data_IF_433413694996
#
_entry.id   IF_433413694996
#
_cell.length_a   1.000
_cell.length_b   1.000
_cell.length_c   1.000
_cell.angle_alpha   90.00
_cell.angle_beta   90.00
_cell.angle_gamma   90.00
#
_symmetry.space_group_name_H-M   'P 1'
#
loop_
_entity.id
_entity.type
_entity.pdbx_description
1 polymer ?
#
# COMPACT_ATOMS: atom_id res chain seq x y z
N UNK A 1 -10.90 26.24 -40.74
CA UNK A 1 -10.35 24.77 -40.57
C UNK A 1 -11.19 24.37 -39.23
N UNK A 2 -12.62 23.32 -40.01
CA UNK A 2 -13.56 22.41 -39.38
C UNK A 2 -12.47 21.81 -38.65
N UNK A 3 -13.33 21.50 -36.74
CA UNK A 3 -12.28 20.89 -36.24
C UNK A 3 -13.45 20.17 -35.67
N UNK A 4 -13.37 18.54 -36.32
CA UNK A 4 -14.36 17.78 -35.88
C UNK A 4 -14.62 17.19 -34.69
N UNK A 5 -14.97 17.37 -33.41
CA UNK A 5 -14.86 16.72 -32.26
C UNK A 5 -15.70 16.01 -32.53
N UNK A 6 -15.70 14.50 -32.79
CA UNK A 6 -16.49 13.29 -31.78
C UNK A 6 -16.67 13.65 -30.44
N UNK A 7 -17.73 14.18 -30.16
CA UNK A 7 -18.84 14.21 -28.71
C UNK A 7 -18.84 13.09 -27.86
N UNK A 8 -19.48 11.91 -29.24
CA UNK A 8 -20.18 10.99 -27.89
C UNK A 8 -18.74 10.26 -27.88
N UNK A 9 -17.19 10.20 -28.38
CA UNK A 9 -16.02 9.39 -27.61
C UNK A 9 -15.63 10.13 -26.40
N UNK A 10 -15.56 11.41 -25.68
CA UNK A 10 -15.66 12.43 -25.24
C UNK A 10 -16.87 12.31 -23.95
N UNK A 11 -18.16 12.27 -24.15
CA UNK A 11 -18.87 11.57 -23.50
C UNK A 11 -18.85 10.41 -22.56
N UNK A 12 -18.36 9.45 -23.35
CA UNK A 12 -18.16 8.21 -23.36
C UNK A 12 -16.50 8.13 -22.71
N UNK A 13 -15.85 8.65 -22.58
CA UNK A 13 -14.36 9.12 -21.55
C UNK A 13 -14.50 9.83 -19.94
N UNK A 14 -15.71 10.53 -20.30
CA UNK A 14 -15.87 11.48 -19.02
C UNK A 14 -16.94 10.58 -18.25
N UNK A 15 -17.69 9.64 -18.93
CA UNK A 15 -18.53 8.67 -18.15
C UNK A 15 -17.72 7.50 -17.78
N UNK A 16 -16.88 7.00 -18.14
CA UNK A 16 -15.52 5.95 -17.74
C UNK A 16 -15.26 6.83 -16.17
N UNK A 17 -14.50 7.50 -16.54
CA UNK A 17 -13.90 8.47 -15.24
C UNK A 17 -14.40 8.77 -14.23
N UNK A 18 -15.69 8.95 -14.24
CA UNK A 18 -16.79 8.84 -13.03
C UNK A 18 -16.90 7.68 -12.63
N UNK A 19 -17.02 6.58 -13.60
CA UNK A 19 -17.27 5.31 -13.06
C UNK A 19 -16.47 5.13 -12.07
N UNK A 20 -15.07 4.91 -12.72
CA UNK A 20 -14.03 4.88 -11.95
C UNK A 20 -13.65 5.29 -10.84
N UNK A 21 -13.77 6.74 -10.86
CA UNK A 21 -13.88 7.58 -9.50
C UNK A 21 -15.06 6.53 -8.79
N UNK A 22 -16.14 6.36 -8.90
CA UNK A 22 -16.70 5.90 -7.82
C UNK A 22 -16.51 4.49 -7.52
N UNK A 23 -15.66 3.39 -8.14
CA UNK A 23 -15.42 2.27 -8.14
C UNK A 23 -14.40 2.49 -6.60
N UNK A 24 -13.55 3.46 -6.72
CA UNK A 24 -12.20 3.65 -5.89
C UNK A 24 -12.89 4.74 -4.47
N UNK A 25 -14.04 4.83 -4.55
CA UNK A 25 -14.63 5.60 -3.37
C UNK A 25 -15.58 4.66 -2.60
N UNK A 26 -16.24 3.90 -3.25
CA UNK A 26 -16.88 2.64 -2.92
C UNK A 26 -17.01 1.78 -2.14
N UNK A 27 -15.80 1.51 -1.90
CA UNK A 27 -14.89 0.74 -1.10
C UNK A 27 -15.61 -0.95 -0.97
N UNK A 28 -16.78 -1.17 -1.91
CA UNK A 28 -17.47 -2.24 -1.12
C UNK A 28 -16.67 -4.03 -1.43
N UNK A 29 -15.85 -3.71 -1.97
CA UNK A 29 -14.90 -5.24 -2.39
C UNK A 29 -13.32 -5.59 -2.00
N UNK A 30 -12.91 -4.39 -0.69
CA UNK A 30 -12.03 -4.64 -0.05
C UNK A 30 -12.73 -5.10 1.57
N UNK A 31 -11.41 -5.99 1.52
CA UNK A 31 -11.47 -6.52 2.83
C UNK A 31 -11.90 -5.45 3.78
N UNK A 32 -12.57 -5.33 4.83
CA UNK A 32 -12.14 -4.63 6.41
C UNK A 32 -10.79 -4.75 7.00
N UNK A 33 -10.36 -3.33 6.61
CA UNK A 33 -8.90 -2.99 7.61
C UNK A 33 -9.25 -3.30 9.18
N UNK A 34 -8.56 -4.32 9.32
CA UNK A 34 -8.69 -4.01 11.25
C UNK A 34 -7.17 -3.52 11.27
N UNK A 35 -7.35 -2.61 12.29
CA UNK A 35 -6.28 -1.79 12.87
C UNK A 35 -5.40 -2.80 13.76
N UNK A 36 -3.73 -2.17 13.38
CA UNK A 36 -2.86 -3.00 13.63
C UNK A 36 -2.17 -2.30 15.34
N UNK A 37 -3.56 -1.10 15.98
CA UNK A 37 -3.38 -0.50 17.12
C UNK A 37 -3.63 -2.10 17.94
N UNK A 38 -2.69 -2.07 19.01
CA UNK A 38 -2.86 -3.40 19.88
C UNK A 38 -2.79 -4.58 19.44
N UNK A 39 -1.79 -4.94 18.44
CA UNK A 39 -1.62 -5.94 18.15
C UNK A 39 -0.65 -7.11 19.01
N UNK A 40 0.65 -6.56 19.24
CA UNK A 40 1.13 -6.65 20.45
C UNK A 40 1.06 -6.14 21.74
N UNK A 41 1.63 -6.69 22.41
CA UNK A 41 2.54 -6.01 23.89
C UNK A 41 3.44 -6.22 24.38
N UNK A 42 3.86 -7.08 23.02
CA UNK A 42 5.65 -7.76 23.16
C UNK A 42 6.56 -6.66 22.77
N UNK A 43 7.54 -6.17 23.56
CA UNK A 43 8.36 -4.58 22.92
C UNK A 43 8.99 -4.98 21.95
N UNK A 44 9.33 -3.97 21.21
CA UNK A 44 9.14 -4.02 19.71
C UNK A 44 8.34 -4.37 18.40
N UNK A 45 7.54 -5.38 18.68
CA UNK A 45 6.33 -5.52 18.20
C UNK A 45 5.21 -5.00 18.45
N UNK A 46 5.12 -4.02 19.50
CA UNK A 46 3.82 -3.06 19.31
C UNK A 46 4.17 -1.74 18.96
N UNK A 47 5.39 -1.07 19.07
CA UNK A 47 6.13 -0.15 18.25
C UNK A 47 5.77 -0.17 17.18
N UNK A 48 6.14 -1.65 15.87
CA UNK A 48 5.84 -1.59 15.09
C UNK A 48 4.34 -1.98 14.44
N UNK A 49 3.44 -2.04 14.93
CA UNK A 49 2.38 -2.44 14.98
C UNK A 49 1.53 -1.01 14.54
N UNK A 50 1.67 -0.22 15.95
CA UNK A 50 1.12 1.05 16.14
C UNK A 50 2.21 1.69 15.12
N UNK A 51 2.97 1.33 14.44
CA UNK A 51 3.41 2.29 13.02
C UNK A 51 2.96 2.14 11.67
N UNK A 52 2.83 0.91 11.85
CA UNK A 52 1.59 0.07 10.08
C UNK A 52 0.44 0.65 10.45
N UNK A 53 -0.03 0.81 11.59
CA UNK A 53 -1.80 0.84 11.77
C UNK A 53 -2.47 2.25 11.45
N UNK A 54 -1.78 3.26 10.76
CA UNK A 54 -2.28 4.69 10.28
C UNK A 54 -1.88 4.31 9.19
N UNK A 55 -1.17 3.89 8.50
CA UNK A 55 -1.10 3.75 7.04
C UNK A 55 -2.16 3.21 6.12
N UNK A 56 -2.63 2.13 7.13
CA UNK A 56 -4.18 0.92 6.63
C UNK A 56 -5.52 2.30 7.05
N UNK A 57 -5.21 2.42 8.47
CA UNK A 57 -6.38 3.03 8.98
C UNK A 57 -6.94 4.55 8.37
N UNK A 58 -5.81 5.25 7.80
CA UNK A 58 -6.04 6.95 7.43
C UNK A 58 -5.06 7.26 6.16
N UNK A 59 -4.26 6.65 5.71
CA UNK A 59 -3.63 6.84 4.16
C UNK A 59 -4.13 6.10 3.42
N UNK A 60 -4.63 4.66 3.56
CA UNK A 60 -5.18 4.27 2.55
C UNK A 60 -6.41 4.91 1.58
N UNK A 61 -7.62 5.24 3.16
CA UNK A 61 -8.40 6.07 2.49
C UNK A 61 -8.19 7.41 1.45
N UNK A 62 -6.89 8.05 2.25
CA UNK A 62 -6.72 9.43 1.62
C UNK A 62 -5.97 9.16 -0.11
N UNK A 63 -5.23 7.97 0.39
CA UNK A 63 -5.08 8.00 -0.94
C UNK A 63 -5.84 7.59 -2.25
N UNK A 64 -7.05 6.42 -1.91
CA UNK A 64 -7.83 6.45 -2.59
C UNK A 64 -8.89 7.32 -3.01
N UNK A 65 -9.35 7.82 -2.02
CA UNK A 65 -9.69 9.41 -2.25
C UNK A 65 -9.55 10.20 -2.84
N UNK A 66 -7.79 10.98 -3.50
CA UNK A 66 -6.93 11.77 -3.90
C UNK A 66 -7.05 11.18 -5.75
N UNK A 67 -6.81 9.77 -5.32
CA UNK A 67 -7.33 9.33 -7.18
C UNK A 67 -8.73 9.72 -7.52
N UNK A 68 -9.36 9.20 -6.81
CA UNK A 68 -11.34 9.92 -7.27
C UNK A 68 -11.22 10.93 -7.26
N UNK A 69 -10.11 11.39 -6.79
CA UNK A 69 -10.84 13.29 -6.62
C UNK A 69 -10.18 13.78 -8.13
N UNK A 70 -9.07 13.23 -8.73
CA UNK A 70 -8.06 13.30 -9.70
C UNK A 70 -9.12 12.93 -11.11
N UNK A 71 -9.54 11.84 -10.46
CA UNK A 71 -10.03 11.38 -12.03
C UNK A 71 -11.58 12.39 -12.34
N UNK A 72 -12.41 12.52 -11.03
CA UNK A 72 -13.33 13.26 -11.11
C UNK A 72 -13.45 14.86 -11.64
N UNK A 73 -12.00 15.49 -11.28
CA UNK A 73 -11.88 16.70 -11.95
C UNK A 73 -11.03 16.65 -13.28
N UNK A 74 -10.60 15.77 -13.58
CA UNK A 74 -10.50 15.44 -15.30
C UNK A 74 -11.44 15.42 -15.85
N UNK A 75 -12.68 14.17 -15.47
CA UNK A 75 -13.93 14.00 -16.20
C UNK A 75 -14.59 15.99 -16.10
N UNK A 76 -14.65 16.40 -14.97
CA UNK A 76 -15.81 17.75 -15.44
C UNK A 76 -15.05 18.51 -15.70
N UNK A 77 -13.76 18.48 -16.38
CA UNK A 77 -13.09 19.52 -16.90
C UNK A 77 -13.27 19.17 -18.50
N UNK A 78 -12.91 18.23 -18.68
CA UNK A 78 -13.48 17.26 -20.52
C UNK A 78 -14.93 17.80 -20.19
N UNK A 79 -15.56 17.68 -19.59
CA UNK A 79 -17.20 17.61 -20.17
C UNK A 79 -17.50 19.46 -20.38
N UNK A 80 -16.54 20.38 -19.46
CA UNK A 80 -16.58 21.65 -19.54
C UNK A 80 -16.39 22.18 -20.63
N UNK A 81 -14.96 21.69 -21.34
CA UNK A 81 -14.23 21.57 -22.36
C UNK A 81 -15.48 21.71 -23.42
N UNK A 82 -15.89 20.39 -23.29
CA UNK A 82 -16.84 19.88 -24.61
C UNK A 82 -18.32 21.13 -24.29
N UNK A 83 -18.40 21.01 -23.44
CA UNK A 83 -19.84 22.06 -23.68
C UNK A 83 -19.48 23.49 -24.07
N UNK A 84 -18.57 24.09 -23.60
CA UNK A 84 -18.04 25.46 -24.05
C UNK A 84 -17.69 25.24 -25.99
N UNK A 85 -17.27 24.11 -26.01
CA UNK A 85 -17.05 24.26 -28.15
C UNK A 85 -18.54 23.87 -28.62
N UNK A 86 -19.11 23.09 -28.41
CA UNK A 86 -20.66 22.46 -28.75
C UNK A 86 -21.55 24.07 -28.62
N UNK A 87 -21.70 25.17 -27.68
CA UNK A 87 -22.02 26.67 -27.60
C UNK A 87 -21.66 27.49 -28.49
N UNK A 88 -20.40 27.38 -28.62
CA UNK A 88 -19.49 27.79 -29.35
C UNK A 88 -20.08 27.63 -31.14
N UNK A 89 -19.83 26.63 -31.81
CA UNK A 89 -19.92 25.97 -32.68
C UNK A 89 -21.70 25.97 -33.17
N UNK A 90 -22.39 26.25 -32.28
CA UNK A 90 -23.90 26.33 -32.28
C UNK A 90 -24.18 27.83 -32.46
N UNK A 91 -23.51 28.66 -31.58
CA UNK A 91 -23.22 30.19 -31.91
C UNK A 91 -22.75 30.90 -33.15
N UNK A 92 -21.83 29.93 -33.62
CA UNK A 92 -21.23 29.95 -34.62
C UNK A 92 -21.98 30.00 -36.08
N UNK A 93 -22.73 28.80 -36.25
CA UNK A 93 -23.95 27.93 -36.87
C UNK A 93 -25.28 29.11 -37.05
N UNK A 94 -25.25 29.95 -36.02
CA UNK A 94 -26.50 30.69 -35.93
C UNK A 94 -26.31 32.02 -36.65
N UNK A 95 -25.13 32.34 -36.06
CA UNK A 95 -24.33 33.55 -37.22
C UNK A 95 -24.55 33.46 -38.27
N UNK A 96 -23.47 32.25 -39.09
CA UNK A 96 -23.64 31.94 -40.10
C UNK A 96 -24.86 31.88 -40.67
N UNK A 97 -26.00 31.19 -40.05
CA UNK A 97 -27.75 31.55 -40.62
C UNK A 97 -27.98 33.08 -40.70
N UNK A 98 -27.99 33.78 -39.98
CA UNK A 98 -27.73 35.22 -39.69
C UNK A 98 -27.02 36.20 -41.10
N UNK A 99 -25.81 35.89 -41.57
CA UNK A 99 -25.23 35.99 -42.31
C UNK A 99 -25.63 35.83 -43.75
N UNK A 100 -26.69 35.39 -43.58
CA UNK A 100 -27.20 35.44 -45.54
C UNK A 100 -28.96 36.11 -45.04
N UNK A 101 -28.87 36.66 -44.41
CA UNK A 101 -29.67 37.97 -44.12
C UNK A 101 -29.33 39.07 -44.88
N UNK A 102 -29.77 40.17 -45.49
CA UNK A 102 -29.08 41.39 -46.08
C UNK A 102 -28.80 42.26 -45.13
N UNK A 103 -27.28 42.38 -44.90
CA UNK A 103 -26.34 43.17 -44.86
C UNK A 103 -26.80 44.71 -43.71
N UNK A 104 -26.83 44.68 -42.73
CA UNK A 104 -26.68 46.03 -42.02
C UNK A 104 -26.10 46.23 -40.51
N UNK A 105 -25.06 45.15 -39.86
CA UNK A 105 -24.75 45.59 -38.64
C UNK A 105 -22.93 45.45 -38.61
N UNK A 106 -22.15 45.99 -38.34
CA UNK A 106 -20.74 45.77 -38.26
C UNK A 106 -20.28 44.56 -36.82
N UNK A 107 -19.91 43.79 -37.75
CA UNK A 107 -18.81 43.07 -37.35
C UNK A 107 -18.18 43.19 -36.15
N UNK A 108 -18.38 43.38 -34.86
CA UNK A 108 -17.17 43.13 -34.01
C UNK A 108 -16.79 41.59 -34.19
N UNK A 109 -15.71 42.01 -34.37
CA UNK A 109 -14.55 41.02 -33.84
C UNK A 109 -14.85 40.15 -32.83
N UNK A 110 -15.37 38.66 -32.73
CA UNK A 110 -15.66 37.91 -31.63
C UNK A 110 -14.28 36.92 -31.93
N UNK A 111 -13.34 38.14 -30.80
CA UNK A 111 -11.88 37.06 -30.75
C UNK A 111 -12.79 36.02 -29.82
N UNK A 112 -11.91 34.41 -30.68
CA UNK A 112 -12.31 33.16 -30.17
C UNK A 112 -11.67 32.72 -28.69
N UNK A 113 -12.70 32.55 -28.09
CA UNK A 113 -12.87 32.52 -26.77
C UNK A 113 -11.69 30.95 -26.69
N UNK A 114 -10.78 30.82 -27.80
CA UNK A 114 -9.89 29.47 -27.55
C UNK A 114 -8.76 29.80 -27.12
N UNK A 115 -8.86 30.51 -26.41
CA UNK A 115 -7.20 31.05 -25.33
C UNK A 115 -7.66 30.76 -24.13
N UNK A 116 -9.11 30.44 -23.37
CA UNK A 116 -8.98 29.87 -22.05
C UNK A 116 -8.72 28.67 -22.43
N UNK A 117 -7.11 28.30 -22.40
CA UNK A 117 -6.82 26.86 -22.09
C UNK A 117 -7.23 26.41 -20.86
N UNK A 118 -7.77 25.31 -20.46
CA UNK A 118 -8.16 24.12 -19.76
C UNK A 118 -7.40 24.99 -18.48
N UNK A 119 -8.95 26.01 -17.94
CA UNK A 119 -8.96 26.07 -16.71
C UNK A 119 -8.53 25.40 -15.68
N UNK A 120 -7.43 25.34 -15.61
CA UNK A 120 -7.45 24.26 -14.27
C UNK A 120 -8.35 25.04 -12.70
N UNK A 121 -10.02 24.45 -12.91
CA UNK A 121 -10.39 24.01 -11.67
C UNK A 121 -8.88 23.31 -10.47
N UNK A 122 -8.53 24.90 -9.86
CA UNK A 122 -7.73 24.51 -8.83
C UNK A 122 -8.11 23.68 -8.13
N UNK A 123 -8.49 22.27 -8.53
CA UNK A 123 -7.99 21.05 -7.73
C UNK A 123 -7.15 21.10 -6.28
N UNK A 124 -7.18 21.59 -5.39
CA UNK A 124 -6.37 21.25 -4.42
C UNK A 124 -6.04 20.12 -4.58
N UNK A 125 -4.33 20.30 -5.03
CA UNK A 125 -3.88 19.26 -5.39
C UNK A 125 -4.09 17.93 -3.86
N UNK A 126 -4.50 16.63 -3.76
CA UNK A 126 -4.88 16.53 -2.46
C UNK A 126 -3.40 16.05 -1.90
N UNK A 127 -2.96 16.57 -1.36
CA UNK A 127 -1.66 16.13 -0.73
C UNK A 127 -2.06 14.95 0.49
N UNK A 128 -1.54 13.90 0.07
CA UNK A 128 -1.25 12.94 0.40
C UNK A 128 -0.35 12.82 1.95
N UNK A 129 -0.49 12.89 2.83
CA UNK A 129 0.17 13.04 3.94
C UNK A 129 1.09 11.67 4.29
N UNK A 130 2.26 12.28 4.55
CA UNK A 130 3.17 11.22 4.74
C UNK A 130 3.29 10.73 5.96
N UNK A 131 3.71 9.21 6.17
CA UNK A 131 3.86 8.44 7.65
C UNK A 131 5.49 7.87 7.92
N UNK A 132 5.27 8.00 9.56
CA UNK A 132 6.16 7.42 9.71
C UNK A 132 6.80 5.89 9.67
N UNK A 133 8.19 6.00 8.76
CA UNK A 133 8.68 5.01 8.05
C UNK A 133 9.84 4.66 8.95
N UNK A 134 10.53 5.13 10.12
CA UNK A 134 11.03 4.81 11.26
C UNK A 134 11.63 3.47 11.32
N UNK A 135 12.74 2.81 11.55
CA UNK A 135 12.92 1.42 11.94
C UNK A 135 12.27 1.27 13.60
N UNK A 136 12.13 -0.38 14.25
CA UNK A 136 12.26 -0.25 15.01
C UNK A 136 13.46 -0.39 15.51
N UNK A 137 14.16 0.80 16.20
CA UNK A 137 15.65 0.08 16.76
C UNK A 137 15.69 -0.62 18.34
N UNK A 138 15.02 -1.03 19.05
CA UNK A 138 14.94 -1.69 20.20
C UNK A 138 13.84 -2.28 20.15
N UNK A 139 14.00 -3.72 21.21
CA UNK A 139 12.81 -4.43 21.41
C UNK A 139 13.91 -4.96 22.99
N UNK A 140 12.40 -5.31 24.06
CA UNK A 140 13.44 -5.17 25.22
C UNK A 140 12.15 -5.83 26.06
N UNK A 141 11.94 -6.94 26.82
CA UNK A 141 11.34 -7.54 27.60
C UNK A 141 11.61 -7.84 29.36
N UNK A 142 11.33 -7.78 30.08
CA UNK A 142 11.58 -7.96 31.85
C UNK A 142 11.74 -9.39 31.91
N UNK A 143 11.51 -9.98 31.66
CA UNK A 143 11.07 -11.37 31.81
C UNK A 143 10.77 -12.65 30.92
N UNK A 144 12.29 -13.88 30.91
CA UNK A 144 11.51 -14.82 29.45
C UNK A 144 9.93 -15.15 29.88
N UNK A 145 9.17 -15.06 30.97
CA UNK A 145 7.99 -15.71 31.22
C UNK A 145 7.01 -14.35 30.91
N UNK A 146 7.77 -13.16 31.13
CA UNK A 146 6.57 -12.20 31.06
C UNK A 146 7.09 -12.20 29.26
N UNK A 147 7.79 -12.22 28.42
CA UNK A 147 8.27 -12.70 26.99
C UNK A 147 7.25 -13.12 26.45
N UNK A 148 7.00 -14.76 26.78
CA UNK A 148 6.35 -15.33 26.60
C UNK A 148 4.27 -15.05 26.55
N UNK A 149 4.46 -14.57 27.73
CA UNK A 149 2.87 -14.10 28.21
C UNK A 149 2.59 -13.11 26.96
N UNK A 150 3.43 -12.55 26.50
CA UNK A 150 3.00 -11.05 26.22
C UNK A 150 2.99 -11.26 24.46
N UNK A 151 3.69 -12.69 23.92
CA UNK A 151 3.84 -12.97 22.71
C UNK A 151 2.21 -13.67 22.29
N UNK A 152 2.37 -14.47 23.44
CA UNK A 152 0.83 -15.60 23.58
C UNK A 152 -0.02 -14.72 23.11
N UNK A 153 -0.30 -13.23 23.67
CA UNK A 153 -0.88 -12.48 23.89
C UNK A 153 -1.23 -11.66 22.47
N UNK A 154 -0.51 -11.95 21.47
CA UNK A 154 0.10 -10.85 20.41
C UNK A 154 -0.84 -11.52 19.48
N UNK A 155 -1.91 -11.09 18.37
CA UNK A 155 -2.47 -11.28 17.73
C UNK A 155 -1.97 -10.62 15.98
N UNK A 156 -1.07 -12.22 15.91
CA UNK A 156 -0.56 -12.15 14.59
C UNK A 156 -1.62 -12.13 13.33
N UNK A 157 -3.08 -12.75 13.43
CA UNK A 157 -4.22 -12.46 12.73
C UNK A 157 -4.03 -11.20 11.54
N UNK A 158 -4.02 -10.13 12.71
CA UNK A 158 -4.13 -8.74 12.24
C UNK A 158 -3.08 -8.35 11.41
N UNK A 159 -1.92 -9.18 11.31
CA UNK A 159 -0.94 -8.71 10.52
C UNK A 159 -1.29 -9.00 9.24
N UNK A 160 -1.90 -10.81 8.99
CA UNK A 160 -2.03 -11.35 7.65
C UNK A 160 -3.24 -10.74 7.33
N UNK A 161 -4.34 -10.35 8.09
CA UNK A 161 -5.40 -9.63 7.12
C UNK A 161 -4.85 -8.35 6.89
N UNK A 162 -3.95 -7.62 7.24
CA UNK A 162 -3.49 -6.41 6.68
C UNK A 162 -2.56 -6.85 5.35
N UNK A 163 -2.09 -7.54 5.14
CA UNK A 163 -0.88 -8.58 4.47
C UNK A 163 -2.66 -8.29 2.84
N UNK A 164 -3.41 -9.20 3.53
CA UNK A 164 -4.67 -9.93 2.65
C UNK A 164 -5.51 -8.34 1.83
N UNK A 165 -5.39 -7.01 3.29
CA UNK A 165 -5.89 -6.17 2.90
C UNK A 165 -4.71 -5.27 1.60
N UNK A 166 -3.72 -5.08 1.76
CA UNK A 166 -2.79 -4.26 0.94
C UNK A 166 -2.92 -4.84 -0.38
N UNK A 167 -2.98 -6.78 -0.60
CA UNK A 167 -3.22 -7.32 -1.98
C UNK A 167 -4.53 -6.90 -2.39
N UNK A 168 -5.53 -6.53 -1.70
CA UNK A 168 -6.56 -6.21 -2.21
C UNK A 168 -6.77 -4.67 -2.77
N UNK A 169 -6.14 -4.01 -2.01
CA UNK A 169 -6.28 -2.68 -2.60
C UNK A 169 -5.19 -2.35 -3.45
N UNK A 170 -4.47 -2.93 -3.77
CA UNK A 170 -3.31 -3.29 -5.00
C UNK A 170 -4.20 -3.48 -5.96
N UNK A 171 -5.15 -4.38 -6.18
CA UNK A 171 -6.00 -4.91 -6.90
C UNK A 171 -6.95 -4.24 -7.31
N UNK A 172 -7.22 -3.55 -7.00
CA UNK A 172 -8.83 -2.43 -6.72
C UNK A 172 -7.87 -1.15 -7.82
N UNK A 173 -6.90 -0.95 -7.11
CA UNK A 173 -5.92 0.04 -7.77
C UNK A 173 -5.55 -0.01 -9.45
N UNK A 174 -4.92 -1.36 -9.60
CA UNK A 174 -4.62 -1.60 -10.95
C UNK A 174 -5.39 -1.80 -12.00
N UNK A 175 -6.65 -2.49 -11.14
CA UNK A 175 -8.11 -3.08 -12.22
C UNK A 175 -8.15 -1.44 -12.51
N UNK A 176 -8.31 0.16 -11.94
CA UNK A 176 -8.63 1.16 -11.93
C UNK A 176 -7.74 2.00 -12.85
N UNK A 177 -6.62 1.76 -12.70
CA UNK A 177 -5.61 2.19 -13.59
C UNK A 177 -5.91 1.65 -15.03
N UNK A 178 -6.15 0.40 -15.19
CA UNK A 178 -6.46 -0.56 -16.68
C UNK A 178 -7.64 -0.03 -17.06
N UNK A 179 -8.50 0.23 -16.62
CA UNK A 179 -9.67 0.65 -17.25
C UNK A 179 -9.55 2.06 -17.41
N UNK A 180 -8.41 2.92 -17.06
CA UNK A 180 -7.95 4.40 -17.80
C UNK A 180 -7.35 4.43 -19.30
N UNK A 181 -7.24 2.78 -19.86
CA UNK A 181 -6.44 2.61 -21.28
C UNK A 181 -7.70 2.60 -21.90
N UNK A 182 -8.90 2.64 -21.75
CA UNK A 182 -10.36 2.93 -22.18
C UNK A 182 -10.82 4.34 -22.51
N UNK A 183 -10.21 4.88 -21.60
CA UNK A 183 -10.96 6.63 -21.68
C UNK A 183 -9.28 7.07 -22.39
N UNK A 184 -8.22 6.71 -22.42
CA UNK A 184 -7.39 7.20 -23.34
C UNK A 184 -7.11 6.73 -25.08
N UNK A 185 -7.66 5.51 -24.71
CA UNK A 185 -8.29 4.89 -26.29
C UNK A 185 -9.48 6.10 -27.31
N UNK A 186 -10.79 6.46 -26.19
CA UNK A 186 -11.89 6.94 -26.24
C UNK A 186 -11.07 8.73 -26.71
N UNK A 187 -10.11 9.23 -25.62
CA UNK A 187 -9.68 10.79 -26.36
C UNK A 187 -9.09 10.58 -27.41
N UNK A 188 -7.96 9.74 -27.71
CA UNK A 188 -7.54 10.10 -29.16
C UNK A 188 -7.62 9.70 -30.56
N UNK A 189 -9.12 8.89 -30.11
CA UNK A 189 -10.06 8.77 -31.34
C UNK A 189 -10.95 9.88 -31.79
N UNK A 190 -11.28 11.31 -30.53
CA UNK A 190 -12.40 12.26 -30.66
C UNK A 190 -11.80 13.12 -31.32
N UNK A 191 -10.56 13.73 -30.92
CA UNK A 191 -10.23 14.43 -32.17
C UNK A 191 -8.65 15.48 -31.86
N UNK A 192 -7.86 15.75 -32.40
CA UNK A 192 -6.58 16.46 -32.00
C UNK A 192 -6.20 17.72 -31.64
N UNK A 193 -6.90 18.31 -30.59
CA UNK A 193 -7.07 19.22 -29.46
C UNK A 193 -5.91 19.39 -29.07
N UNK A 194 -5.58 20.43 -28.14
CA UNK A 194 -4.26 21.48 -27.39
C UNK A 194 -5.20 20.71 -26.42
N UNK A 195 -6.46 21.07 -25.67
CA UNK A 195 -6.92 20.30 -24.18
C UNK A 195 -7.55 18.82 -24.39
N UNK A 196 -7.54 18.39 -25.40
CA UNK A 196 -7.72 16.62 -25.07
C UNK A 196 -6.21 16.36 -24.72
N UNK A 197 -5.02 16.85 -25.75
CA UNK A 197 -3.97 16.72 -25.39
C UNK A 197 -3.71 16.62 -23.65
N UNK A 198 -3.67 17.76 -23.28
CA UNK A 198 -3.41 18.02 -21.97
C UNK A 198 -3.94 17.15 -20.41
N UNK A 199 -5.37 16.84 -21.74
CA UNK A 199 -6.23 16.00 -20.05
C UNK A 199 -5.09 14.62 -20.96
N UNK A 200 -4.99 14.00 -21.85
CA UNK A 200 -4.54 12.98 -21.89
C UNK A 200 -2.88 13.11 -21.15
N UNK A 201 -2.32 13.90 -21.32
CA UNK A 201 -0.94 14.27 -20.29
C UNK A 201 -1.29 13.65 -18.76
N UNK A 202 -2.52 14.36 -18.37
CA UNK A 202 -3.02 14.32 -16.76
C UNK A 202 -3.29 13.20 -16.49
N UNK A 203 -4.03 12.28 -17.25
CA UNK A 203 -4.62 11.21 -17.21
C UNK A 203 -3.39 10.32 -16.89
N UNK A 204 -2.51 10.14 -17.91
CA UNK A 204 -1.06 9.66 -17.92
C UNK A 204 -0.17 9.60 -16.33
N UNK A 205 -0.18 11.19 -15.90
CA UNK A 205 0.39 11.03 -14.69
C UNK A 205 -0.35 10.39 -14.02
N UNK A 206 -1.56 10.90 -13.62
CA UNK A 206 -2.67 10.33 -12.71
C UNK A 206 -2.48 8.31 -12.55
N UNK A 207 -2.38 8.01 -13.77
CA UNK A 207 -2.33 6.15 -13.98
C UNK A 207 -1.11 5.85 -13.45
N UNK A 208 0.28 6.93 -13.97
CA UNK A 208 1.68 6.42 -13.21
C UNK A 208 1.58 6.77 -11.87
N UNK A 209 1.35 7.58 -11.41
CA UNK A 209 0.72 7.82 -9.65
C UNK A 209 0.00 6.37 -9.39
N UNK A 210 -0.92 6.19 -10.06
CA UNK A 210 -1.80 5.28 -9.76
C UNK A 210 -1.04 3.48 -9.52
N UNK A 211 0.10 3.36 -10.25
CA UNK A 211 1.04 2.65 -10.39
C UNK A 211 1.66 2.13 -9.56
N UNK A 212 2.55 3.26 -9.10
CA UNK A 212 3.36 3.11 -8.40
C UNK A 212 2.97 3.14 -6.41
N UNK A 213 1.36 3.68 -6.76
CA UNK A 213 0.45 3.37 -5.31
C UNK A 213 0.34 1.35 -5.57
N UNK A 214 -0.04 1.25 -6.44
CA UNK A 214 0.07 -0.44 -6.51
C UNK A 214 1.18 -0.82 -5.91
N UNK A 215 2.36 -0.56 -6.63
CA UNK A 215 3.68 -0.72 -6.06
C UNK A 215 3.57 -1.14 -4.76
N UNK A 216 3.68 0.43 -4.10
CA UNK A 216 3.41 0.70 -2.82
C UNK A 216 2.74 -0.44 -1.73
N UNK A 217 1.34 -0.10 -1.99
CA UNK A 217 0.56 -1.78 -1.17
C UNK A 217 1.01 -2.70 -1.78
N UNK A 218 1.48 -3.39 -2.84
CA UNK A 218 2.26 -5.20 -2.58
C UNK A 218 3.15 -4.97 -2.02
N UNK A 219 4.33 -3.82 -1.51
CA UNK A 219 5.24 -3.63 -0.21
C UNK A 219 4.80 -3.72 0.79
N UNK A 220 3.60 -3.33 1.03
CA UNK A 220 3.07 -3.12 2.43
C UNK A 220 2.06 -4.31 3.09
N UNK A 221 2.00 -5.27 1.42
CA UNK A 221 1.48 -6.64 2.14
C UNK A 221 2.43 -7.24 2.52
N UNK A 222 3.72 -6.94 2.06
CA UNK A 222 4.66 -7.87 2.10
C UNK A 222 5.23 -7.37 3.64
N UNK A 223 5.67 -6.06 4.32
CA UNK A 223 5.40 -5.31 5.10
C UNK A 223 4.83 -6.20 6.61
N UNK A 224 3.52 -6.43 6.59
CA UNK A 224 2.37 -6.69 7.24
C UNK A 224 2.94 -8.21 7.29
N UNK A 225 3.32 -8.92 6.21
CA UNK A 225 2.80 -10.26 6.74
C UNK A 225 4.57 -10.73 7.44
N UNK A 226 5.42 -9.97 6.72
CA UNK A 226 7.17 -10.08 7.66
C UNK A 226 6.75 -9.94 8.92
N UNK A 227 5.75 -9.09 9.54
CA UNK A 227 5.27 -8.34 11.33
C UNK A 227 5.01 -9.72 11.48
N UNK A 228 3.94 -10.49 10.90
CA UNK A 228 3.20 -11.71 11.29
C UNK A 228 4.32 -12.59 11.82
N UNK A 229 5.38 -13.00 10.62
CA UNK A 229 5.89 -13.82 10.63
C UNK A 229 7.22 -14.19 11.60
N UNK A 230 7.27 -12.22 11.58
CA UNK A 230 8.07 -12.20 13.21
C UNK A 230 7.91 -12.46 14.73
N UNK A 231 6.55 -12.00 14.53
CA UNK A 231 5.69 -12.33 15.80
C UNK A 231 5.55 -13.65 16.26
N UNK A 232 5.08 -14.59 15.37
CA UNK A 232 4.65 -16.09 15.43
C UNK A 232 6.26 -16.59 15.67
N UNK A 233 7.44 -16.35 14.55
CA UNK A 233 8.64 -16.90 15.32
C UNK A 233 9.54 -16.75 16.87
N UNK A 234 8.63 -15.34 17.33
CA UNK A 234 9.57 -15.23 19.12
C UNK A 234 8.74 -15.54 19.61
N UNK A 235 7.39 -16.38 19.56
CA UNK A 235 5.96 -17.12 19.82
C UNK A 235 6.82 -17.92 20.21
N UNK A 236 7.34 -18.90 18.93
CA UNK A 236 7.85 -20.48 19.44
C UNK A 236 9.31 -20.20 19.98
N UNK A 237 9.95 -19.38 19.79
CA UNK A 237 11.92 -19.17 20.75
C UNK A 237 11.05 -18.68 22.43
N UNK A 238 10.10 -18.07 22.49
CA UNK A 238 9.76 -17.56 24.06
C UNK A 238 9.12 -19.29 24.23
N UNK A 239 8.59 -19.80 23.62
CA UNK A 239 7.78 -20.92 24.38
C UNK A 239 9.01 -21.78 24.41
N UNK A 240 9.03 -22.43 23.32
CA UNK A 240 10.80 -23.18 23.57
C UNK A 240 12.03 -23.15 24.68
N UNK A 241 12.07 -21.87 25.07
CA UNK A 241 12.96 -21.12 25.97
C UNK A 241 12.36 -21.62 27.61
N UNK A 242 11.25 -21.40 27.44
CA UNK A 242 10.28 -21.49 28.62
C UNK A 242 10.34 -22.46 28.93
N UNK A 243 10.33 -24.24 27.95
CA UNK A 243 9.84 -25.00 28.12
C UNK A 243 11.39 -25.57 28.93
N UNK A 244 12.25 -25.16 28.08
CA UNK A 244 13.67 -25.33 28.78
C UNK A 244 13.74 -24.75 30.08
N UNK A 245 13.69 -23.78 30.25
CA UNK A 245 13.68 -22.86 31.80
C UNK A 245 13.15 -23.82 32.81
N UNK A 246 11.72 -24.32 32.20
CA UNK A 246 11.02 -24.88 33.61
C UNK A 246 11.18 -26.02 33.75
N UNK A 247 12.30 -27.43 33.07
CA UNK A 247 12.83 -28.24 33.05
C UNK A 247 14.04 -27.97 33.77
N UNK A 248 14.50 -27.19 33.85
CA UNK A 248 16.49 -26.94 34.27
C UNK A 248 15.95 -27.09 36.12
N UNK A 249 17.05 -27.76 36.44
CA UNK A 249 16.99 -28.02 38.16
C UNK A 249 17.84 -26.97 38.67
N UNK A 250 18.98 -27.06 37.63
CA UNK A 250 20.07 -25.96 38.37
C UNK A 250 19.25 -24.35 38.56
N UNK A 251 19.22 -23.07 39.44
CA UNK A 251 19.21 -22.17 39.11
C UNK A 251 20.19 -21.18 38.51
N UNK A 252 21.02 -21.95 38.33
CA UNK A 252 22.26 -21.15 37.53
C UNK A 252 21.92 -21.14 35.74
N UNK A 253 22.06 -22.91 35.55
CA UNK A 253 21.14 -22.39 34.38
C UNK A 253 19.22 -22.00 33.88
N UNK A 254 19.08 -22.20 34.77
CA UNK A 254 17.64 -21.66 34.57
C UNK A 254 17.89 -19.18 34.25
N UNK A 255 18.83 -18.82 35.24
CA UNK A 255 19.49 -17.38 35.10
C UNK A 255 20.16 -17.52 33.41
N UNK A 256 20.81 -18.46 32.95
CA UNK A 256 21.34 -17.88 31.78
C UNK A 256 20.56 -18.44 30.66
N UNK A 257 19.12 -19.63 30.99
CA UNK A 257 18.37 -19.00 29.77
C UNK A 257 17.68 -18.01 29.47
N UNK A 258 17.40 -17.42 30.84
CA UNK A 258 16.40 -16.03 30.54
C UNK A 258 17.27 -14.95 29.86
N UNK A 259 18.52 -14.85 30.43
CA UNK A 259 19.64 -14.07 30.32
C UNK A 259 19.52 -13.55 28.58
N UNK A 260 20.09 -15.43 28.21
CA UNK A 260 20.60 -15.47 26.97
C UNK A 260 19.51 -15.24 25.31
N UNK A 261 18.37 -15.86 26.15
CA UNK A 261 16.81 -15.08 25.63
C UNK A 261 16.58 -13.85 25.64
N UNK A 262 16.47 -12.96 27.00
CA UNK A 262 16.47 -11.76 26.48
C UNK A 262 17.51 -11.07 25.35
N UNK A 263 19.15 -11.40 25.82
CA UNK A 263 19.76 -10.75 24.82
C UNK A 263 19.95 -11.02 23.39
N UNK A 264 19.15 -11.96 23.25
CA UNK A 264 18.93 -12.43 21.83
C UNK A 264 17.97 -11.66 21.65
N UNK A 265 16.66 -11.83 22.41
CA UNK A 265 15.38 -10.60 21.93
C UNK A 265 15.94 -9.63 21.76
N UNK A 266 16.20 -8.27 22.00
CA UNK A 266 16.87 -7.42 21.99
C UNK A 266 17.51 -7.03 20.39
N UNK A 267 18.05 -8.21 20.03
CA UNK A 267 18.68 -8.20 18.97
C UNK A 267 17.41 -8.82 17.51
N UNK A 268 17.03 -10.06 17.75
CA UNK A 268 16.18 -10.77 16.71
C UNK A 268 15.16 -9.76 16.52
N UNK A 269 14.29 -9.33 17.15
CA UNK A 269 13.13 -9.17 17.10
C UNK A 269 13.37 -7.57 15.87
N UNK A 270 14.19 -6.49 16.48
CA UNK A 270 14.48 -5.57 15.51
C UNK A 270 14.99 -5.97 14.28
N UNK A 271 15.98 -6.92 14.16
CA UNK A 271 16.20 -7.39 12.94
C UNK A 271 15.40 -8.18 11.86
N UNK A 272 14.28 -9.07 12.76
CA UNK A 272 13.08 -9.32 12.47
C UNK A 272 11.98 -8.40 11.52
N UNK A 273 11.79 -7.55 12.30
CA UNK A 273 11.20 -6.14 11.91
C UNK A 273 11.90 -5.28 11.00
N UNK A 274 12.71 -5.52 10.40
CA UNK A 274 13.36 -4.38 9.41
C UNK A 274 12.67 -4.76 7.88
N UNK A 275 12.11 -6.15 7.43
CA UNK A 275 11.45 -6.02 6.58
C UNK A 275 10.13 -5.37 6.48
N UNK A 276 9.44 -5.33 8.05
CA UNK A 276 8.22 -4.86 8.24
C UNK A 276 7.74 -3.22 8.11
N UNK A 277 9.21 -2.82 8.07
CA UNK A 277 9.05 -1.58 7.91
C UNK A 277 8.90 -0.62 6.43
N UNK A 278 7.93 -0.04 5.72
CA UNK A 278 8.54 1.06 4.58
C UNK A 278 9.65 1.28 4.34
N UNK A 279 10.55 1.13 3.32
CA UNK A 279 11.64 2.18 2.86
C UNK A 279 10.92 3.53 2.14
N UNK A 280 9.49 3.56 2.08
CA UNK A 280 9.20 4.92 1.56
C UNK A 280 7.70 5.33 2.39
N UNK A 281 7.52 6.72 2.24
CA UNK A 281 7.10 7.23 3.61
C UNK A 281 5.29 7.84 3.29
N UNK A 282 4.81 7.76 1.44
CA UNK A 282 4.04 8.21 1.38
C UNK A 282 3.31 7.40 0.27
N UNK A 283 2.36 6.97 0.47
CA UNK A 283 1.64 5.71 -0.33
C UNK A 283 1.44 6.25 -2.04
N UNK A 284 0.57 7.53 -1.95
CA UNK A 284 0.67 7.82 -3.67
C UNK A 284 1.43 9.50 -3.49
N UNK A 285 2.40 8.85 -4.85
CA UNK A 285 3.23 9.99 -5.03
C UNK A 285 2.19 11.23 -5.83
N UNK A 286 3.05 12.33 -5.46
CA UNK A 286 2.36 13.53 -6.42
C UNK A 286 1.91 13.39 -7.74
N UNK A 287 0.96 13.46 -8.23
CA UNK A 287 0.57 13.11 -9.81
C UNK A 287 1.40 13.84 -10.94
N UNK A 288 1.13 15.54 -10.25
CA UNK A 288 1.78 16.31 -10.92
C UNK A 288 3.23 16.47 -11.28
N UNK A 289 4.10 15.22 -10.29
CA UNK A 289 5.96 15.81 -10.49
C UNK A 289 6.12 14.33 -11.25
N UNK A 290 5.05 13.38 -11.64
CA UNK A 290 5.06 12.11 -12.56
C UNK A 290 5.67 12.57 -14.12
N UNK A 291 6.26 11.56 -14.74
CA UNK A 291 6.12 11.76 -16.10
C UNK A 291 4.75 12.02 -16.30
N UNK A 292 4.74 12.49 -18.01
CA UNK A 292 3.54 12.49 -19.08
C UNK A 292 3.65 11.57 -19.64
N UNK A 293 4.58 10.61 -19.71
CA UNK A 293 4.44 9.69 -20.73
C UNK A 293 4.11 7.90 -19.64
N UNK A 294 3.31 7.01 -20.45
CA UNK A 294 2.57 6.54 -19.70
C UNK A 294 4.20 5.68 -19.46
N UNK A 295 4.43 4.57 -18.04
CA UNK A 295 5.51 3.33 -17.31
C UNK A 295 5.09 2.67 -18.58
N UNK A 296 5.97 1.92 -19.28
CA UNK A 296 5.85 0.02 -19.79
C UNK A 296 5.86 -0.10 -18.52
N UNK A 297 5.58 -1.84 -18.10
CA UNK A 297 5.26 -2.53 -17.10
C UNK A 297 6.61 -3.27 -16.10
N UNK A 298 7.29 -2.64 -16.96
CA UNK A 298 8.74 -3.31 -16.09
C UNK A 298 9.61 -1.71 -15.53
N UNK A 299 8.71 -0.42 -15.55
CA UNK A 299 9.05 1.17 -15.59
C UNK A 299 8.83 1.57 -14.43
N UNK A 300 7.63 0.98 -13.64
CA UNK A 300 7.24 1.17 -12.65
C UNK A 300 8.29 0.93 -11.67
N UNK A 301 8.40 2.34 -10.86
CA UNK A 301 9.69 1.94 -9.57
C UNK A 301 8.96 0.99 -8.33
N UNK A 302 9.94 0.04 -7.95
CA UNK A 302 9.98 -0.79 -7.60
C UNK A 302 10.07 0.17 -5.84
N UNK A 303 9.21 -0.19 -4.87
CA UNK A 303 10.07 0.04 -3.18
C UNK A 303 11.04 -0.07 -3.34
N UNK A 304 11.74 0.19 -2.56
CA UNK A 304 12.83 -0.33 -2.03
C UNK A 304 12.99 -1.46 -0.60
N UNK A 305 13.11 -2.36 -1.21
CA UNK A 305 12.85 -3.25 0.41
C UNK A 305 14.21 -3.47 1.28
N UNK A 306 14.03 -3.50 2.52
CA UNK A 306 14.48 -3.50 3.54
C UNK A 306 15.39 -5.46 3.73
N UNK A 307 15.99 -5.86 3.41
CA UNK A 307 16.12 -7.26 4.12
C UNK A 307 17.00 -7.32 5.14
N UNK A 308 16.39 -8.36 5.65
CA UNK A 308 16.54 -9.21 7.19
C UNK A 308 17.71 -9.48 7.01
N UNK A 309 18.17 -8.96 8.25
CA UNK A 309 19.99 -9.47 8.65
C UNK A 309 19.43 -10.68 9.57
N UNK A 310 20.28 -11.45 9.18
CA UNK A 310 20.22 -12.94 9.93
C UNK A 310 20.97 -12.63 11.84
N UNK A 311 20.12 -13.29 12.29
CA UNK A 311 20.80 -13.39 13.78
C UNK A 311 21.04 -14.78 14.31
N UNK A 312 22.27 -14.75 15.17
CA UNK A 312 22.29 -16.87 15.63
C UNK A 312 22.00 -16.38 17.35
N UNK A 313 21.10 -17.33 17.81
CA UNK A 313 21.40 -17.51 18.93
C UNK A 313 22.99 -17.43 19.88
N UNK A 314 22.23 -17.20 21.38
CA UNK A 314 23.38 -17.18 22.12
C UNK A 314 23.50 -18.70 22.17
N UNK A 315 25.34 -19.43 21.70
CA UNK A 315 25.78 -20.33 22.07
C UNK A 315 24.95 -21.61 23.64
N UNK A 316 25.19 -20.93 24.22
CA UNK A 316 24.39 -21.59 25.49
C UNK A 316 22.74 -21.64 25.30
N UNK A 317 22.22 -20.96 24.69
CA UNK A 317 20.77 -21.03 24.41
C UNK A 317 20.38 -21.55 23.11
N UNK A 318 21.30 -21.89 22.27
CA UNK A 318 21.56 -23.67 21.24
C UNK A 318 21.74 -24.28 21.62
N UNK A 319 22.30 -24.87 22.51
CA UNK A 319 22.71 -25.89 23.05
C UNK A 319 21.86 -26.91 24.01
N UNK A 320 21.39 -25.50 24.59
CA UNK A 320 19.97 -26.05 25.54
C UNK A 320 18.72 -26.54 24.83
N UNK A 321 18.51 -25.50 23.77
CA UNK A 321 16.87 -25.93 22.55
C UNK A 321 17.44 -27.42 21.77
N UNK A 322 18.76 -27.69 21.39
CA UNK A 322 19.56 -28.40 20.66
C UNK A 322 19.21 -29.92 21.27
N UNK A 323 19.61 -29.80 22.61
CA UNK A 323 19.69 -30.83 23.32
C UNK A 323 18.25 -31.51 23.63
N UNK A 324 17.07 -30.46 23.72
CA UNK A 324 15.61 -30.89 23.69
C UNK A 324 14.90 -31.26 22.51
N UNK A 325 15.33 -31.00 21.28
CA UNK A 325 15.08 -31.71 19.96
C UNK A 325 14.56 -30.11 19.37
N UNK A 326 14.75 -29.09 19.54
CA UNK A 326 14.47 -27.88 19.17
C UNK A 326 15.61 -27.27 18.09
N UNK A 327 16.42 -28.22 17.32
CA UNK A 327 17.33 -28.15 16.75
C UNK A 327 17.22 -27.36 15.18
N UNK A 328 16.53 -27.59 15.17
CA UNK A 328 15.91 -26.48 13.80
C UNK A 328 15.41 -25.59 14.02
N UNK A 329 14.71 -25.11 15.43
CA UNK A 329 14.19 -23.62 15.68
C UNK A 329 15.70 -23.16 16.04
N UNK A 330 16.52 -23.66 17.15
CA UNK A 330 17.86 -23.25 17.19
C UNK A 330 19.09 -22.97 16.26
N UNK A 331 18.28 -23.45 14.88
CA UNK A 331 19.71 -22.88 14.03
C UNK A 331 19.08 -22.12 12.90
N UNK A 332 17.59 -21.59 13.13
CA UNK A 332 17.14 -21.36 11.71
C UNK A 332 17.37 -19.83 11.81
N UNK A 333 17.91 -19.75 10.65
CA UNK A 333 18.55 -17.84 10.31
C UNK A 333 17.42 -16.48 9.90
N UNK A 334 16.28 -16.75 10.11
CA UNK A 334 15.13 -16.24 9.70
C UNK A 334 13.73 -16.43 10.21
N UNK A 335 12.79 -15.38 10.46
CA UNK A 335 11.20 -15.63 10.78
C UNK A 335 10.92 -16.43 10.00
N UNK A 336 10.73 -15.91 8.51
CA UNK A 336 10.48 -16.78 7.68
C UNK A 336 10.73 -18.85 7.29
N UNK A 337 12.11 -18.33 7.44
CA UNK A 337 12.40 -20.30 8.10
C UNK A 337 12.01 -20.60 9.22
N UNK A 338 11.82 -20.18 10.09
CA UNK A 338 11.34 -20.73 11.35
C UNK A 338 9.36 -21.38 11.14
N UNK A 339 8.73 -20.61 10.16
CA UNK A 339 7.65 -20.25 9.60
C UNK A 339 7.48 -21.54 8.80
N UNK A 340 8.36 -21.55 7.94
CA UNK A 340 8.51 -22.70 6.70
C UNK A 340 8.54 -24.38 7.45
N UNK A 341 9.33 -24.45 8.45
CA UNK A 341 9.54 -25.41 9.37
C UNK A 341 8.36 -26.02 10.21
N UNK A 342 7.81 -25.48 10.39
CA UNK A 342 7.11 -25.12 11.78
C UNK A 342 5.58 -25.02 11.49
N UNK A 343 5.43 -24.17 10.18
CA UNK A 343 4.38 -23.33 10.21
C UNK A 343 3.96 -22.30 11.05
N UNK A 344 2.78 -21.94 10.79
CA UNK A 344 2.25 -20.89 11.55
C UNK A 344 1.84 -21.29 13.16
N UNK A 345 1.83 -20.83 14.19
CA UNK A 345 1.49 -21.71 15.47
C UNK A 345 0.22 -21.65 15.62
N UNK A 346 -0.36 -22.73 16.18
CA UNK A 346 -1.17 -23.22 16.46
C UNK A 346 -1.16 -23.81 17.84
N UNK A 347 -2.48 -24.31 18.51
CA UNK A 347 -2.49 -24.20 19.95
C UNK A 347 -1.57 -26.16 19.84
N UNK A 348 -1.87 -26.97 19.23
CA UNK A 348 -0.70 -27.87 18.80
C UNK A 348 0.47 -28.02 18.72
N UNK A 349 0.97 -26.83 17.86
CA UNK A 349 1.97 -26.33 18.07
C UNK A 349 2.69 -25.77 19.27
N UNK A 350 2.28 -25.33 19.92
CA UNK A 350 2.69 -24.87 21.38
C UNK A 350 2.81 -25.94 22.56
N UNK A 351 1.65 -26.85 22.35
CA UNK A 351 1.81 -28.02 23.10
C UNK A 351 2.87 -29.23 22.92
N UNK A 352 3.05 -29.34 20.94
CA UNK A 352 4.41 -30.03 21.18
C UNK A 352 5.94 -29.31 21.27
N UNK A 353 5.61 -28.04 21.22
CA UNK A 353 7.01 -27.38 22.11
C UNK A 353 7.03 -27.43 22.88
N UNK A 354 5.65 -27.25 24.10
CA UNK A 354 5.98 -27.74 25.59
C UNK A 354 6.39 -29.12 25.87
N UNK A 355 5.90 -29.97 24.91
CA UNK A 355 6.42 -31.63 25.09
C UNK A 355 7.63 -31.77 24.61
N UNK A 356 8.57 -30.57 24.02
CA UNK A 356 9.82 -31.28 23.46
C UNK A 356 10.14 -32.23 22.14
N UNK A 357 8.43 -32.36 21.47
CA UNK A 357 8.61 -32.87 20.19
C UNK A 357 9.60 -32.35 19.09
N UNK A 358 9.93 -32.93 17.95
CA UNK A 358 10.79 -32.50 17.04
C UNK A 358 9.21 -32.10 15.82
N UNK A 359 9.52 -31.34 15.59
CA UNK A 359 8.86 -30.64 13.97
C UNK A 359 7.98 -32.28 12.96
N UNK A 360 6.86 -31.82 12.87
CA UNK A 360 6.15 -33.56 11.75
C UNK A 360 6.38 -32.67 10.49
N UNK A 361 7.25 -33.40 9.54
CA UNK A 361 7.40 -32.80 8.06
C UNK A 361 6.00 -33.11 7.61
#
# INVERSE_FOLDING_TARGET
>A
MRINIDSDQIENAVDLLRKISQQLTQRRDLGTWQSLSGFSNAGGLDEAGERLSPIGDERAPEANQAIALYLKHTADNLWLALTNTQQTDESFSGMMGSLLAPLGHSAQALTPMYSQGFQQLKAADPETQTFDNTAVSSASETSLLGAEMNLNLTNTSLAYSASDFWNSNAQLIADAMDELNGVHHALSSSADTVWIQEAMKKLTQIQNAGLEYVANSRSLANHTEALGMTADSESMYAAAAAAAYAAAEDPKIKRQIESDYLGSYSVRVPSGLQPAIPAFNRLLPEAGKLPSTPYASTDVPAPATTSYTPTELPPGLQEVLTSRGYGDLAHAKSPAEVIQQYGRPTPETFERIAAGAAPTQ
#
